data_IF_065337161925
#
_entry.id   IF_065337161925
#
_cell.length_a   1.000
_cell.length_b   1.000
_cell.length_c   1.000
_cell.angle_alpha   90.00
_cell.angle_beta   90.00
_cell.angle_gamma   90.00
#
_symmetry.space_group_name_H-M   'P 1'
#
loop_
_entity.id
_entity.type
_entity.pdbx_description
1 polymer ?
#
# COMPACT_ATOMS: atom_id res chain seq x y z
N UNK A 1 3.24 -0.90 23.06
CA UNK A 1 3.15 -0.24 24.37
C UNK A 1 3.19 0.80 24.55
N UNK A 2 2.31 1.07 25.68
CA UNK A 2 1.89 2.49 26.11
C UNK A 2 3.14 2.96 26.65
N UNK A 3 3.87 3.87 26.42
CA UNK A 3 4.59 4.68 26.74
C UNK A 3 4.39 5.17 28.42
N UNK A 4 4.58 5.51 28.97
CA UNK A 4 4.68 6.09 30.40
C UNK A 4 4.67 7.07 31.00
N UNK A 5 4.34 8.30 29.70
CA UNK A 5 3.83 9.23 29.55
C UNK A 5 2.29 9.44 29.25
N UNK A 6 1.71 8.44 27.99
CA UNK A 6 0.31 7.84 27.77
C UNK A 6 -0.43 7.30 29.10
N UNK A 7 0.16 6.74 29.57
CA UNK A 7 0.22 6.11 30.83
C UNK A 7 -0.29 6.92 31.97
N UNK A 8 0.23 7.85 32.26
CA UNK A 8 0.43 8.98 33.11
C UNK A 8 -0.71 9.97 32.82
N UNK A 9 -0.83 10.68 31.74
CA UNK A 9 -2.27 11.02 30.67
C UNK A 9 -3.40 10.62 30.70
N UNK A 10 -3.56 9.21 30.80
CA UNK A 10 -4.64 8.00 30.84
C UNK A 10 -5.01 8.55 32.69
N UNK A 11 -3.78 8.25 33.32
CA UNK A 11 -4.26 8.31 35.00
C UNK A 11 -5.31 9.93 35.59
N UNK A 12 -4.95 10.86 34.66
CA UNK A 12 -4.93 12.39 34.91
C UNK A 12 -6.46 12.55 34.45
N UNK A 13 -7.33 11.70 33.32
CA UNK A 13 -8.37 12.12 32.74
C UNK A 13 -9.82 11.33 34.04
N UNK A 14 -10.37 12.10 34.00
CA UNK A 14 -12.33 12.24 35.35
C UNK A 14 -12.22 10.46 34.66
N UNK A 15 -12.72 9.57 35.02
CA UNK A 15 -13.04 8.24 35.01
C UNK A 15 -13.72 8.28 33.91
N UNK A 16 -15.03 9.16 33.49
CA UNK A 16 -15.86 9.48 32.28
C UNK A 16 -14.94 9.42 31.28
N UNK A 17 -14.05 10.25 31.22
CA UNK A 17 -13.13 10.65 29.53
C UNK A 17 -12.16 9.68 29.86
N UNK A 18 -11.44 8.95 30.95
CA UNK A 18 -10.38 8.00 30.62
C UNK A 18 -11.38 6.56 30.00
N UNK A 19 -12.63 6.24 30.01
CA UNK A 19 -13.01 5.01 29.83
C UNK A 19 -13.65 5.76 28.58
N UNK A 20 -13.59 6.81 27.83
CA UNK A 20 -14.17 7.19 26.56
C UNK A 20 -12.86 6.68 25.76
N UNK A 21 -11.48 7.37 26.07
CA UNK A 21 -10.77 7.71 25.52
C UNK A 21 -10.12 6.28 25.01
N UNK A 22 -10.02 5.42 26.32
CA UNK A 22 -9.79 3.99 26.19
C UNK A 22 -10.99 3.18 25.01
N UNK A 23 -11.58 3.72 24.88
CA UNK A 23 -12.69 3.11 23.71
C UNK A 23 -12.59 3.55 22.47
N UNK A 24 -12.21 4.71 22.42
CA UNK A 24 -11.69 5.52 21.56
C UNK A 24 -10.55 5.24 20.55
N UNK A 25 -9.79 4.53 21.61
CA UNK A 25 -8.34 4.18 21.01
C UNK A 25 -8.04 2.48 20.78
N UNK A 26 -9.39 1.78 21.47
CA UNK A 26 -9.52 0.59 21.24
C UNK A 26 -9.01 -0.30 21.98
N UNK A 27 -8.42 0.13 23.02
CA UNK A 27 -8.43 -0.61 24.10
C UNK A 27 -8.93 -1.36 25.02
N UNK A 28 -10.55 -0.91 25.26
CA UNK A 28 -11.48 -1.49 25.84
C UNK A 28 -12.81 -1.76 24.88
N UNK A 29 -13.29 -2.60 25.34
CA UNK A 29 -14.49 -3.08 24.46
C UNK A 29 -15.67 -2.71 24.79
N UNK A 30 -16.74 -2.33 24.30
CA UNK A 30 -18.25 -2.13 24.86
C UNK A 30 -19.24 -3.05 25.05
N UNK A 31 -19.43 -3.22 26.36
CA UNK A 31 -20.14 -4.65 27.11
C UNK A 31 -19.20 -5.13 28.17
N UNK A 32 -18.08 -4.84 28.39
CA UNK A 32 -17.01 -5.19 28.92
C UNK A 32 -17.64 -4.92 30.41
N UNK A 33 -17.79 -6.44 31.38
CA UNK A 33 -18.38 -6.22 32.80
C UNK A 33 -17.75 -5.19 33.48
N UNK A 34 -16.71 -5.96 33.39
CA UNK A 34 -15.57 -4.80 34.09
C UNK A 34 -15.10 -3.38 33.87
N UNK A 35 -16.17 -2.52 32.65
CA UNK A 35 -15.72 -1.95 32.06
C UNK A 35 -16.96 -1.17 32.09
N UNK A 36 -18.31 -1.84 32.35
CA UNK A 36 -19.27 -1.56 32.32
C UNK A 36 -19.54 -0.95 34.44
N UNK A 37 -19.03 -2.31 34.85
CA UNK A 37 -18.84 -1.58 36.50
C UNK A 37 -17.40 -0.97 37.40
N UNK A 38 -16.64 -0.89 36.54
CA UNK A 38 -15.91 0.59 36.63
C UNK A 38 -16.76 1.71 36.12
N UNK A 39 -17.17 2.31 35.02
CA UNK A 39 -18.61 3.33 34.93
C UNK A 39 -19.64 3.37 36.01
N UNK A 40 -20.26 2.52 36.26
CA UNK A 40 -21.21 2.46 36.66
C UNK A 40 -20.31 2.91 38.33
N UNK A 41 -19.32 2.48 38.92
CA UNK A 41 -18.83 2.40 40.30
C UNK A 41 -18.22 4.04 39.87
N UNK A 42 -17.80 4.25 39.15
CA UNK A 42 -17.35 5.99 38.71
C UNK A 42 -18.58 6.94 39.18
N UNK A 43 -19.64 6.57 38.34
CA UNK A 43 -20.95 7.34 38.94
C UNK A 43 -21.23 7.75 40.18
N UNK A 44 -21.04 6.44 40.93
CA UNK A 44 -21.43 6.97 42.40
C UNK A 44 -20.06 7.45 43.21
N UNK A 45 -19.10 7.61 42.28
CA UNK A 45 -18.30 8.67 43.45
C UNK A 45 -17.24 7.88 44.72
N UNK A 46 -17.24 6.41 44.33
CA UNK A 46 -15.95 5.91 45.13
C UNK A 46 -14.86 5.73 44.64
N UNK A 47 -13.69 6.41 45.88
CA UNK A 47 -12.44 6.45 45.67
C UNK A 47 -11.06 5.86 45.13
N UNK A 48 -11.09 4.46 45.17
CA UNK A 48 -10.62 3.32 44.92
C UNK A 48 -9.95 2.12 43.74
N UNK A 49 -10.38 3.53 42.68
CA UNK A 49 -9.94 2.62 40.90
C UNK A 49 -8.52 2.41 40.51
N UNK A 50 -7.81 2.87 41.09
CA UNK A 50 -6.25 2.81 41.11
C UNK A 50 -5.91 1.57 40.02
N UNK A 51 -5.97 0.67 41.02
CA UNK A 51 -5.77 -0.65 40.83
C UNK A 51 -6.29 -1.81 39.08
N UNK A 52 -7.42 -1.34 38.90
CA UNK A 52 -8.00 -1.97 37.49
C UNK A 52 -7.34 -1.45 36.51
N UNK A 53 -6.67 -0.07 36.64
CA UNK A 53 -6.20 0.63 35.27
C UNK A 53 -4.54 0.06 35.31
N UNK A 54 -3.76 0.02 36.03
CA UNK A 54 -2.48 -1.41 36.30
C UNK A 54 -2.83 -2.43 35.50
N UNK A 55 -4.06 -3.17 35.90
CA UNK A 55 -4.46 -4.62 34.92
C UNK A 55 -4.78 -4.77 33.48
N UNK A 56 -4.95 -3.54 33.05
CA UNK A 56 -5.74 -3.03 31.66
C UNK A 56 -4.11 -2.28 30.72
N UNK A 57 -3.22 -1.75 31.37
CA UNK A 57 -2.41 -0.79 31.39
C UNK A 57 -1.35 -2.11 30.95
N UNK A 58 -0.74 -2.60 32.29
CA UNK A 58 0.30 -4.20 32.76
C UNK A 58 0.39 -5.24 32.58
N UNK A 59 0.51 -5.51 31.23
CA UNK A 59 1.07 -6.90 31.38
C UNK A 59 1.46 -7.60 29.77
N UNK A 60 2.63 -7.06 29.32
CA UNK A 60 3.97 -7.83 29.27
C UNK A 60 4.32 -9.13 29.14
N UNK A 61 5.29 -9.40 28.22
CA UNK A 61 5.83 -10.18 28.12
C UNK A 61 6.58 -11.13 28.82
N UNK A 62 5.67 -12.88 29.07
CA UNK A 62 6.42 -13.58 30.19
C UNK A 62 7.63 -13.76 29.03
N UNK A 63 8.72 -14.17 30.57
CA UNK A 63 10.27 -15.01 30.20
C UNK A 63 10.18 -16.41 30.35
N UNK A 64 10.91 -16.86 29.59
CA UNK A 64 11.23 -18.58 29.79
C UNK A 64 11.05 -19.09 31.29
N UNK A 65 10.67 -19.74 31.43
CA UNK A 65 10.87 -20.87 32.56
C UNK A 65 10.01 -20.83 33.89
N UNK A 66 9.17 -20.73 33.92
CA UNK A 66 7.77 -21.03 34.67
C UNK A 66 7.01 -21.97 34.53
N UNK A 67 7.48 -23.11 35.23
CA UNK A 67 6.36 -24.90 35.09
C UNK A 67 4.97 -24.58 35.66
N UNK A 68 3.59 -24.76 35.21
CA UNK A 68 2.95 -25.98 35.53
C UNK A 68 2.10 -26.53 34.99
N UNK A 69 2.15 -27.82 34.08
CA UNK A 69 0.89 -28.88 34.10
C UNK A 69 -0.31 -28.28 33.15
N UNK A 70 -0.44 -28.80 31.89
CA UNK A 70 -1.62 -28.95 31.92
C UNK A 70 -1.52 -30.34 30.43
N UNK A 71 -2.65 -31.22 31.04
CA UNK A 71 -2.24 -32.34 30.47
C UNK A 71 -2.67 -33.22 29.18
N UNK A 72 -2.55 -31.94 27.96
CA UNK A 72 -3.00 -32.04 26.56
C UNK A 72 -2.17 -32.45 25.88
N UNK A 73 -0.80 -32.06 26.22
CA UNK A 73 0.78 -32.42 25.27
C UNK A 73 1.05 -33.47 25.23
N UNK A 74 1.10 -34.17 26.49
CA UNK A 74 1.32 -35.55 27.14
C UNK A 74 0.46 -37.01 26.20
N UNK A 75 -0.22 -36.64 25.55
CA UNK A 75 -1.47 -37.12 24.41
C UNK A 75 -1.04 -36.95 23.21
N UNK A 76 -0.51 -36.08 23.19
CA UNK A 76 -0.81 -35.80 21.23
C UNK A 76 0.77 -35.97 20.99
N UNK A 77 2.40 -35.95 22.38
CA UNK A 77 3.66 -36.71 21.74
C UNK A 77 3.28 -38.16 22.42
N UNK A 78 2.77 -38.45 23.25
CA UNK A 78 2.30 -40.05 22.51
C UNK A 78 2.06 -40.52 21.85
N UNK A 79 0.79 -39.79 21.05
CA UNK A 79 0.09 -40.18 19.69
C UNK A 79 1.47 -40.28 18.53
N UNK A 80 2.44 -39.40 18.33
CA UNK A 80 3.30 -39.15 17.99
C UNK A 80 4.71 -40.14 18.07
N UNK A 81 4.70 -40.46 19.32
CA UNK A 81 5.76 -41.29 19.70
C UNK A 81 5.38 -43.43 19.27
N UNK A 82 4.17 -43.28 19.55
CA UNK A 82 3.64 -44.76 19.16
C UNK A 82 3.71 -45.10 17.38
N UNK A 83 3.95 -43.79 16.81
CA UNK A 83 3.92 -43.98 14.92
C UNK A 83 5.44 -43.64 14.38
N UNK A 84 6.37 -44.62 14.20
CA UNK A 84 7.41 -44.61 13.43
C UNK A 84 7.63 -44.56 11.80
N UNK A 85 7.85 -43.53 11.61
CA UNK A 85 7.76 -43.39 10.06
C UNK A 85 8.91 -44.18 9.73
N UNK A 86 9.07 -44.77 8.69
CA UNK A 86 10.27 -45.14 8.37
C UNK A 86 11.32 -44.83 7.11
N UNK A 87 11.04 -43.68 7.61
CA UNK A 87 11.92 -42.80 6.51
C UNK A 87 13.26 -41.85 6.52
N UNK A 88 14.26 -42.11 7.33
CA UNK A 88 15.15 -41.87 8.06
C UNK A 88 16.17 -43.32 8.69
N UNK A 89 16.37 -43.39 7.23
CA UNK A 89 17.14 -44.35 7.32
C UNK A 89 18.78 -44.15 6.21
N UNK A 90 19.69 -43.84 6.78
CA UNK A 90 20.81 -43.23 5.77
C UNK A 90 21.44 -44.29 4.92
N UNK A 91 20.92 -44.56 3.52
CA UNK A 91 21.78 -45.69 3.25
C UNK A 91 23.34 -44.75 3.03
N UNK A 92 24.20 -45.78 2.91
CA UNK A 92 25.61 -46.15 2.64
C UNK A 92 25.89 -46.30 2.02
N UNK A 93 27.06 -45.76 1.30
CA UNK A 93 27.99 -45.42 0.00
C UNK A 93 28.35 -47.24 -0.72
N UNK A 94 28.37 -46.90 -2.08
CA UNK A 94 29.31 -47.75 -2.88
C UNK A 94 28.80 -48.96 -3.51
N UNK A 95 28.37 -48.97 -5.19
CA UNK A 95 28.89 -50.17 -5.97
C UNK A 95 28.08 -50.02 -7.00
N UNK A 96 29.13 -49.86 -8.14
CA UNK A 96 28.79 -50.31 -9.57
C UNK A 96 29.50 -51.93 -9.80
N UNK A 97 29.31 -52.14 -10.87
CA UNK A 97 28.55 -52.44 -11.65
C UNK A 97 28.23 -54.24 -11.58
N UNK A 98 27.52 -54.63 -12.41
CA UNK A 98 28.18 -55.55 -13.93
C UNK A 98 27.25 -55.48 -15.17
N UNK A 99 28.09 -55.37 -16.30
CA UNK A 99 27.70 -55.73 -17.32
C UNK A 99 26.63 -56.49 -17.88
N UNK A 100 25.83 -56.38 -18.85
CA UNK A 100 25.76 -57.46 -19.84
C UNK A 100 24.43 -56.90 -21.12
N UNK A 101 25.54 -57.73 -22.21
CA UNK A 101 24.85 -57.33 -23.47
C UNK A 101 23.31 -57.78 -23.76
N UNK A 102 22.71 -57.69 -24.59
CA UNK A 102 22.16 -58.53 -25.44
C UNK A 102 21.19 -57.58 -26.86
N UNK A 103 21.89 -57.24 -27.96
CA UNK A 103 21.47 -57.66 -29.41
C UNK A 103 19.90 -57.50 -30.04
N UNK A 104 19.82 -56.59 -31.12
CA UNK A 104 19.22 -56.81 -31.85
C UNK A 104 17.98 -56.22 -32.35
N UNK A 105 17.23 -56.31 -33.43
CA UNK A 105 17.67 -55.50 -34.56
C UNK A 105 16.45 -54.60 -35.44
N UNK A 106 17.15 -53.80 -36.22
CA UNK A 106 16.15 -53.81 -37.63
C UNK A 106 15.08 -52.50 -37.42
N UNK A 107 15.18 -51.62 -38.16
CA UNK A 107 14.54 -51.15 -39.47
C UNK A 107 14.59 -49.99 -40.31
N UNK A 108 15.12 -49.94 -41.46
CA UNK A 108 15.97 -48.91 -42.67
C UNK A 108 14.53 -48.14 -42.81
N UNK A 109 15.03 -47.07 -43.22
CA UNK A 109 14.24 -45.88 -44.26
C UNK A 109 15.21 -44.68 -44.28
N UNK A 110 16.58 -44.58 -44.92
CA UNK A 110 15.99 -44.03 -46.81
C UNK A 110 15.75 -43.04 -47.14
N UNK A 111 16.19 -41.69 -47.05
CA UNK A 111 16.45 -41.25 -48.52
C UNK A 111 17.42 -39.64 -48.52
N UNK A 112 18.44 -40.18 -48.85
CA UNK A 112 19.56 -38.72 -49.59
C UNK A 112 18.45 -37.75 -49.78
N UNK A 113 19.18 -36.31 -49.17
CA UNK A 113 19.63 -35.49 -50.31
C UNK A 113 20.90 -34.65 -49.71
N UNK A 114 21.48 -34.78 -50.58
CA UNK A 114 23.23 -34.08 -51.04
C UNK A 114 22.88 -33.16 -51.21
N UNK A 115 23.14 -31.34 -50.81
CA UNK A 115 23.58 -30.27 -51.76
C UNK A 115 24.70 -30.04 -50.71
N UNK A 116 25.56 -29.94 -52.32
CA UNK A 116 27.11 -29.55 -51.40
C UNK A 116 26.83 -28.23 -51.61
N UNK A 117 27.27 -27.73 -50.21
CA UNK A 117 27.43 -26.46 -49.95
C UNK A 117 28.63 -26.45 -49.44
N UNK A 118 29.67 -25.15 -50.71
CA UNK A 118 31.04 -25.21 -50.64
C UNK A 118 31.22 -24.09 -49.48
N UNK A 119 31.77 -24.33 -48.05
CA UNK A 119 32.52 -23.49 -47.39
C UNK A 119 33.63 -22.69 -48.20
N UNK A 120 32.75 -21.60 -48.29
CA UNK A 120 34.02 -20.09 -48.88
C UNK A 120 34.01 -19.66 -47.34
N UNK A 121 35.37 -19.80 -46.98
CA UNK A 121 36.20 -18.93 -45.70
C UNK A 121 35.91 -17.57 -45.96
N UNK A 122 34.77 -16.98 -45.92
CA UNK A 122 35.10 -15.43 -45.98
C UNK A 122 35.28 -14.98 -44.49
N UNK A 123 36.41 -14.88 -43.62
CA UNK A 123 36.68 -14.20 -42.83
C UNK A 123 36.10 -13.04 -42.51
N UNK A 124 35.03 -13.32 -41.88
CA UNK A 124 34.15 -11.87 -40.68
C UNK A 124 35.55 -10.96 -40.82
N UNK A 125 35.93 -10.09 -41.11
CA UNK A 125 36.36 -9.11 -41.06
C UNK A 125 35.42 -8.17 -39.50
N UNK A 126 35.37 -8.56 -38.44
CA UNK A 126 34.69 -8.03 -37.68
C UNK A 126 35.62 -6.55 -37.32
N UNK A 127 35.13 -5.95 -38.14
CA UNK A 127 35.72 -4.20 -37.85
C UNK A 127 34.77 -3.42 -37.23
N UNK A 128 34.10 -3.92 -36.66
CA UNK A 128 33.41 -3.18 -35.18
C UNK A 128 34.47 -2.70 -34.06
N UNK A 129 34.97 -2.07 -34.39
CA UNK A 129 35.83 -0.72 -33.13
C UNK A 129 35.01 -1.25 -31.81
N UNK A 130 35.03 -2.30 -30.49
CA UNK A 130 34.35 -2.52 -29.76
C UNK A 130 33.66 -0.82 -29.37
N UNK A 131 32.84 -0.25 -28.74
CA UNK A 131 32.22 0.76 -28.10
C UNK A 131 33.43 0.87 -27.32
N UNK A 132 34.71 2.11 -27.62
CA UNK A 132 35.49 2.89 -26.74
C UNK A 132 34.79 2.89 -24.96
N UNK A 133 34.16 3.18 -24.36
CA UNK A 133 33.42 2.78 -23.06
C UNK A 133 33.87 1.49 -23.11
N UNK A 134 33.19 0.16 -23.82
CA UNK A 134 33.23 -1.35 -23.50
C UNK A 134 35.01 -1.59 -23.52
N UNK A 135 35.88 -1.10 -24.13
CA UNK A 135 36.70 -1.58 -23.89
C UNK A 135 38.43 -0.44 -22.87
N UNK A 136 37.77 0.48 -22.72
CA UNK A 136 38.31 0.88 -21.16
C UNK A 136 37.32 0.02 -20.08
N UNK A 137 36.22 -0.47 -19.75
CA UNK A 137 35.49 -0.80 -19.45
C UNK A 137 36.16 -2.56 -18.71
N UNK A 138 36.21 -3.59 -19.78
CA UNK A 138 37.04 -4.52 -19.79
C UNK A 138 38.48 -4.25 -19.39
N UNK A 139 39.26 -3.32 -19.81
CA UNK A 139 40.59 -2.88 -19.28
C UNK A 139 40.65 -2.48 -17.77
N UNK A 140 39.26 -1.99 -16.93
CA UNK A 140 39.74 -1.45 -15.33
C UNK A 140 39.36 -2.31 -15.03
N UNK A 141 38.04 -3.54 -15.15
CA UNK A 141 37.69 -4.70 -14.63
C UNK A 141 38.03 -6.00 -14.83
N UNK A 142 38.99 -5.66 -16.08
CA UNK A 142 39.85 -7.10 -16.25
C UNK A 142 40.11 -7.72 -15.22
N UNK A 143 40.60 -7.18 -13.93
CA UNK A 143 40.99 -8.59 -12.89
C UNK A 143 39.55 -8.85 -11.97
N UNK A 144 39.14 -8.63 -11.92
CA UNK A 144 38.13 -8.87 -11.17
C UNK A 144 37.32 -10.12 -12.18
N UNK A 145 36.97 -9.52 -13.34
CA UNK A 145 36.48 -10.00 -14.35
C UNK A 145 37.40 -11.57 -14.46
N UNK A 146 38.63 -11.66 -14.45
CA UNK A 146 38.83 -12.68 -15.32
C UNK A 146 40.05 -12.87 -14.02
N UNK A 147 39.57 -12.71 -12.86
CA UNK A 147 40.09 -13.66 -11.69
C UNK A 147 41.17 -14.43 -11.46
N UNK A 148 40.77 -15.44 -12.61
CA UNK A 148 41.64 -17.12 -12.64
C UNK A 148 42.73 -16.79 -13.61
N UNK A 149 43.14 -15.47 -14.19
CA UNK A 149 44.01 -15.53 -15.43
C UNK A 149 45.14 -14.89 -14.23
N UNK A 150 46.21 -16.05 -13.97
CA UNK A 150 47.52 -15.81 -13.10
C UNK A 150 48.25 -14.83 -14.39
N UNK A 151 48.78 -13.87 -13.99
CA UNK A 151 49.55 -12.56 -14.60
C UNK A 151 49.32 -11.40 -14.82
N UNK A 152 49.86 -10.18 -15.77
CA UNK A 152 49.07 -9.01 -16.27
C UNK A 152 48.38 -9.05 -17.12
N UNK A 153 47.01 -8.79 -17.16
CA UNK A 153 46.24 -9.31 -18.29
C UNK A 153 46.66 -8.62 -19.59
N UNK A 154 46.40 -9.47 -20.53
CA UNK A 154 47.03 -9.04 -21.77
C UNK A 154 46.61 -8.41 -22.56
N UNK A 155 45.61 -7.31 -22.44
CA UNK A 155 45.04 -6.16 -22.92
C UNK A 155 45.65 -4.99 -22.14
N UNK A 156 46.23 -4.31 -23.83
CA UNK A 156 46.69 -3.17 -23.45
C UNK A 156 45.53 -2.35 -23.19
N UNK A 157 46.05 -0.95 -22.50
CA UNK A 157 44.93 0.52 -22.69
C UNK A 157 44.37 0.44 -23.62
N UNK A 158 43.63 1.08 -24.27
CA UNK A 158 43.35 1.11 -25.29
C UNK A 158 43.76 2.74 -25.83
N UNK A 159 43.87 3.01 -26.94
CA UNK A 159 44.49 4.48 -27.16
C UNK A 159 43.73 5.42 -26.84
N UNK A 160 44.41 6.74 -26.20
CA UNK A 160 43.56 7.56 -25.51
C UNK A 160 43.23 7.05 -23.96
N UNK A 161 42.99 6.38 -23.74
CA UNK A 161 42.55 5.95 -22.44
C UNK A 161 43.33 6.97 -21.70
N UNK A 162 42.23 7.35 -20.16
CA UNK A 162 43.08 8.19 -19.39
C UNK A 162 42.01 7.67 -18.22
N UNK A 163 42.94 7.50 -17.01
CA UNK A 163 41.66 6.31 -15.94
C UNK A 163 40.45 7.49 -15.52
N UNK A 164 39.64 7.28 -15.93
CA UNK A 164 38.40 8.52 -15.53
C UNK A 164 37.81 8.12 -13.81
N UNK A 165 36.97 8.74 -13.31
CA UNK A 165 36.76 8.58 -11.98
C UNK A 165 35.78 7.27 -12.89
N UNK A 166 35.89 6.47 -11.45
CA UNK A 166 35.09 5.06 -11.50
C UNK A 166 34.32 4.18 -12.54
N UNK A 167 34.19 3.84 -12.75
CA UNK A 167 33.92 3.70 -14.16
C UNK A 167 32.98 2.91 -13.78
N UNK A 168 31.41 3.39 -13.74
CA UNK A 168 30.71 2.30 -13.78
C UNK A 168 30.35 1.34 -15.07
N UNK A 169 30.21 0.25 -14.61
CA UNK A 169 30.10 -0.89 -15.55
C UNK A 169 28.69 -0.14 -17.10
N UNK A 170 29.27 -0.03 -18.14
CA UNK A 170 28.17 0.07 -18.98
C UNK A 170 26.81 -0.81 -19.73
N UNK A 171 27.38 -1.75 -18.99
CA UNK A 171 26.37 -2.74 -19.53
C UNK A 171 25.06 -2.90 -17.97
N UNK A 172 25.31 -1.97 -16.85
CA UNK A 172 24.53 -1.85 -15.83
C UNK A 172 23.77 -0.78 -16.01
N UNK A 173 22.62 -0.63 -16.03
CA UNK A 173 21.58 0.42 -16.11
C UNK A 173 21.79 1.44 -15.46
N UNK A 174 22.13 2.80 -15.50
CA UNK A 174 22.47 3.90 -14.59
C UNK A 174 21.23 3.76 -13.22
N UNK A 175 22.13 3.70 -11.81
CA UNK A 175 20.98 3.48 -11.07
C UNK A 175 19.99 4.54 -11.38
N UNK A 176 18.39 4.76 -10.74
CA UNK A 176 17.46 5.21 -11.08
C UNK A 176 17.71 6.70 -10.23
N UNK A 177 17.36 7.71 -10.80
CA UNK A 177 17.84 8.97 -10.03
C UNK A 177 16.66 9.21 -8.64
N UNK A 178 16.71 9.28 -7.68
CA UNK A 178 16.24 9.30 -6.58
C UNK A 178 15.54 10.88 -6.14
N UNK A 179 14.66 10.70 -5.72
CA UNK A 179 14.08 12.34 -4.97
C UNK A 179 13.07 11.80 -3.95
N UNK A 180 13.20 12.70 -2.79
CA UNK A 180 12.70 12.87 -1.63
C UNK A 180 10.61 12.28 -1.87
N UNK A 181 10.51 11.60 -0.79
CA UNK A 181 9.19 10.96 -0.84
C UNK A 181 8.28 12.12 -0.13
N UNK A 182 8.64 13.34 0.00
CA UNK A 182 7.83 14.48 1.14
C UNK A 182 7.14 14.69 -0.43
N UNK A 183 5.63 14.83 0.35
CA UNK A 183 4.39 15.29 -0.34
C UNK A 183 4.84 16.69 -1.23
N UNK A 184 4.51 16.56 -2.47
CA UNK A 184 4.35 18.63 -2.98
C UNK A 184 3.13 18.87 -2.61
N UNK A 185 2.96 20.50 -2.64
CA UNK A 185 1.80 20.90 -3.03
C UNK A 185 0.51 20.27 -3.97
N UNK A 186 1.16 19.81 -5.05
CA UNK A 186 0.45 19.21 -5.97
C UNK A 186 -0.12 18.26 -5.37
N UNK A 187 0.39 17.38 -4.78
CA UNK A 187 -0.31 16.10 -4.04
C UNK A 187 -0.83 16.12 -3.48
N UNK A 188 -1.09 17.55 -2.54
CA UNK A 188 -1.72 17.74 -1.73
C UNK A 188 -3.14 18.13 -2.18
N UNK A 189 -3.40 19.25 -3.34
CA UNK A 189 -4.12 19.42 -3.69
C UNK A 189 -5.08 18.54 -4.43
N UNK A 190 -4.12 17.57 -5.21
CA UNK A 190 -5.07 16.14 -6.02
C UNK A 190 -5.70 15.30 -5.10
N UNK A 191 -4.93 15.20 -3.93
CA UNK A 191 -5.64 14.65 -2.83
C UNK A 191 -7.08 14.77 -2.15
N UNK A 192 -6.70 16.42 -1.75
CA UNK A 192 -7.62 17.42 -1.14
C UNK A 192 -9.00 17.27 -2.26
N UNK A 193 -9.11 17.75 -3.30
CA UNK A 193 -9.65 17.84 -4.04
C UNK A 193 -10.33 16.61 -4.77
N UNK A 194 -9.84 15.43 -5.32
CA UNK A 194 -10.07 14.39 -5.30
C UNK A 194 -11.56 14.02 -4.36
N UNK A 195 -10.90 14.16 -2.93
CA UNK A 195 -12.10 13.48 -2.17
C UNK A 195 -12.94 14.69 -1.95
N UNK A 196 -12.72 15.90 -1.50
CA UNK A 196 -14.18 17.21 -2.09
C UNK A 196 -15.02 16.84 -2.90
N UNK A 197 -14.91 16.38 -4.45
CA UNK A 197 -15.55 15.94 -5.05
C UNK A 197 -15.98 14.55 -5.18
N UNK A 198 -15.05 13.72 -4.51
CA UNK A 198 -16.05 12.43 -4.15
C UNK A 198 -17.46 12.96 -3.60
N UNK A 199 -17.07 13.46 -2.74
CA UNK A 199 -18.07 14.22 -1.70
C UNK A 199 -19.27 14.94 -2.61
N UNK A 200 -18.85 16.06 -3.34
CA UNK A 200 -19.75 16.31 -4.18
C UNK A 200 -20.49 15.50 -5.08
N UNK A 201 -19.99 14.48 -5.30
CA UNK A 201 -20.77 13.15 -5.96
C UNK A 201 -21.93 12.18 -5.11
N UNK A 202 -21.51 13.04 -3.69
CA UNK A 202 -22.50 12.02 -2.87
C UNK A 202 -21.95 10.67 -2.30
N UNK A 203 -20.67 11.15 -2.52
CA UNK A 203 -19.52 9.28 -2.11
C UNK A 203 -18.89 10.18 -0.96
N UNK A 204 -18.93 9.53 0.10
CA UNK A 204 -17.95 9.71 1.06
C UNK A 204 -16.62 8.38 1.49
N UNK A 205 -15.62 8.66 0.42
CA UNK A 205 -13.98 7.87 0.70
C UNK A 205 -13.67 6.46 2.68
N UNK A 206 -14.75 6.23 2.61
CA UNK A 206 -14.98 5.74 4.42
C UNK A 206 -14.73 5.05 4.65
N UNK A 207 -13.56 4.00 3.75
CA UNK A 207 -12.34 3.36 3.99
C UNK A 207 -10.67 3.72 3.91
N UNK A 208 -10.07 3.45 5.19
CA UNK A 208 -8.55 3.29 4.76
C UNK A 208 -7.87 2.13 4.78
N UNK A 209 -7.10 2.01 3.46
CA UNK A 209 -6.48 0.53 3.60
C UNK A 209 -5.08 1.37 3.49
N UNK A 210 -3.94 0.14 4.33
CA UNK A 210 -2.92 0.45 4.20
C UNK A 210 -2.01 -0.72 3.66
N UNK A 211 -1.47 -1.02 2.57
CA UNK A 211 -0.29 -1.89 2.18
C UNK A 211 1.11 -1.58 2.36
N UNK A 212 1.77 -2.55 3.30
CA UNK A 212 2.99 -2.40 3.33
C UNK A 212 3.93 -3.21 2.49
N UNK A 213 4.18 -2.63 1.31
CA UNK A 213 4.92 -3.01 -0.07
C UNK A 213 6.30 -3.74 0.70
N UNK A 214 7.32 -3.16 1.47
CA UNK A 214 8.69 -3.81 2.18
C UNK A 214 8.18 -5.12 3.01
N UNK A 215 7.39 -5.12 3.54
CA UNK A 215 6.70 -6.67 4.29
C UNK A 215 6.67 -8.00 3.28
N UNK A 216 6.23 -7.68 1.89
CA UNK A 216 5.98 -8.48 0.83
C UNK A 216 7.09 -8.39 0.17
N UNK A 217 8.57 -7.87 0.64
CA UNK A 217 9.69 -8.11 0.07
C UNK A 217 10.34 -7.36 -1.68
N UNK A 218 8.60 -6.26 -1.59
CA UNK A 218 8.82 -5.98 -2.97
C UNK A 218 9.68 -4.35 -2.73
N UNK A 219 10.13 -4.37 -4.51
CA UNK A 219 10.83 -2.65 -4.66
C UNK A 219 9.85 -1.99 -4.31
N UNK A 220 10.20 -0.39 -4.37
CA UNK A 220 9.30 0.67 -4.53
C UNK A 220 8.27 0.22 -5.96
N UNK A 221 8.87 0.23 -7.22
CA UNK A 221 8.53 0.59 -8.09
C UNK A 221 7.64 -1.15 -8.38
N UNK A 222 8.38 -2.33 -8.04
CA UNK A 222 6.98 -3.00 -8.05
C UNK A 222 6.04 -2.97 -7.24
N UNK A 223 6.01 -2.38 -6.13
CA UNK A 223 4.80 -1.72 -5.21
C UNK A 223 4.09 -1.10 -5.98
N UNK A 224 4.63 0.01 -6.68
CA UNK A 224 4.05 0.99 -7.44
C UNK A 224 3.04 0.18 -8.90
N UNK A 225 3.54 -0.76 -9.26
CA UNK A 225 2.95 -1.37 -10.52
C UNK A 225 1.65 -3.01 -9.82
N UNK A 226 1.95 -3.37 -8.75
CA UNK A 226 1.38 -4.53 -7.86
C UNK A 226 0.33 -3.46 -7.49
N UNK A 227 0.39 -2.31 -7.02
CA UNK A 227 -0.96 -1.71 -6.52
C UNK A 227 -2.13 -1.00 -7.54
N UNK A 228 -1.42 -0.17 -9.19
CA UNK A 228 -2.43 -0.25 -10.18
C UNK A 228 -2.76 -1.53 -10.48
N UNK A 229 -1.98 -2.76 -10.52
CA UNK A 229 -3.13 -3.78 -11.09
C UNK A 229 -3.65 -4.57 -9.71
N UNK A 230 -3.89 -4.19 -8.21
CA UNK A 230 -4.80 -4.54 -6.92
C UNK A 230 -6.41 -3.53 -7.57
N UNK A 231 -5.40 -2.39 -7.84
CA UNK A 231 -7.17 -1.47 -7.59
C UNK A 231 -7.28 -1.85 -8.99
N UNK A 232 -7.15 -1.95 -9.67
CA UNK A 232 -7.84 -2.23 -11.55
C UNK A 232 -9.05 -3.65 -11.01
N UNK A 233 -8.11 -4.69 -10.21
CA UNK A 233 -8.62 -5.77 -9.73
C UNK A 233 -10.05 -5.41 -8.68
N UNK A 234 -9.87 -4.68 -7.71
CA UNK A 234 -10.44 -4.23 -7.08
C UNK A 234 -11.54 -3.40 -7.41
N UNK A 235 -11.61 -3.10 -8.21
CA UNK A 235 -12.73 -1.82 -9.34
C UNK A 235 -13.48 -3.18 -9.68
N UNK A 236 -13.03 -4.13 -10.51
CA UNK A 236 -13.53 -5.29 -11.16
C UNK A 236 -14.40 -5.88 -9.42
N UNK A 237 -13.89 -5.93 -8.69
CA UNK A 237 -14.44 -6.81 -8.19
C UNK A 237 -15.80 -6.31 -7.34
N UNK A 238 -15.71 -5.04 -6.88
CA UNK A 238 -16.99 -3.75 -6.77
C UNK A 238 -18.28 -3.81 -7.59
N UNK A 239 -17.95 -3.65 -9.23
CA UNK A 239 -18.37 -3.45 -10.09
C UNK A 239 -19.14 -5.32 -10.58
N UNK A 240 -18.34 -6.19 -10.34
CA UNK A 240 -18.98 -7.83 -10.10
C UNK A 240 -20.09 -8.25 -9.54
N UNK A 241 -21.13 -8.87 -9.89
CA UNK A 241 -22.63 -9.01 -9.40
C UNK A 241 -21.79 -10.36 -8.56
N UNK A 242 -20.65 -10.97 -8.92
CA UNK A 242 -20.31 -12.21 -8.67
C UNK A 242 -19.32 -12.44 -8.00
N UNK A 243 -19.83 -12.38 -6.23
CA UNK A 243 -19.31 -12.92 -5.68
C UNK A 243 -19.38 -14.53 -5.50
N UNK A 244 -18.20 -15.34 -5.18
CA UNK A 244 -18.88 -16.79 -5.44
C UNK A 244 -20.68 -17.38 -5.50
N UNK A 245 -21.45 -17.97 -6.17
CA UNK A 245 -22.29 -18.54 -5.84
C UNK A 245 -22.80 -19.28 -4.91
N UNK A 246 -21.96 -19.08 -3.66
CA UNK A 246 -22.33 -19.43 -2.31
C UNK A 246 -23.92 -18.98 -1.57
N UNK A 247 -25.01 -20.15 -1.78
CA UNK A 247 -26.22 -20.11 -1.49
C UNK A 247 -26.91 -19.08 -1.56
N UNK A 248 -27.53 -18.66 -2.22
CA UNK A 248 -28.99 -17.42 -2.40
C UNK A 248 -29.28 -16.84 -0.74
N UNK A 249 -28.88 -16.09 -0.26
CA UNK A 249 -28.57 -15.53 0.75
C UNK A 249 -29.51 -14.34 -0.20
N UNK A 250 -31.13 -14.15 0.40
CA UNK A 250 -31.60 -13.11 -0.59
C UNK A 250 -31.94 -11.59 0.04
N UNK A 251 -30.32 -11.07 0.27
CA UNK A 251 -29.48 -10.08 1.16
C UNK A 251 -28.97 -9.57 0.34
N UNK A 252 -28.32 -10.33 -1.01
CA UNK A 252 -27.26 -9.45 -1.84
C UNK A 252 -27.31 -7.87 -2.48
N UNK A 253 -27.75 -7.05 -1.75
CA UNK A 253 -27.84 -5.90 -2.56
C UNK A 253 -26.53 -5.01 -2.63
N UNK A 254 -25.55 -5.95 -3.65
CA UNK A 254 -24.61 -5.24 -4.09
C UNK A 254 -25.11 -4.15 -4.67
N UNK A 255 -24.46 -3.00 -4.69
CA UNK A 255 -24.72 -2.09 -5.12
C UNK A 255 -23.54 -1.99 -5.90
N UNK A 256 -24.39 -1.59 -7.30
CA UNK A 256 -23.40 -1.66 -8.29
C UNK A 256 -22.42 -0.54 -8.18
N UNK A 257 -21.62 -0.28 -7.38
CA UNK A 257 -20.72 0.80 -6.85
C UNK A 257 -19.10 0.87 -7.79
N UNK A 258 -19.04 2.20 -8.44
CA UNK A 258 -17.29 2.23 -8.93
C UNK A 258 -16.62 2.09 -7.93
N UNK A 259 -15.24 1.57 -8.12
CA UNK A 259 -14.56 2.05 -6.83
C UNK A 259 -13.99 3.34 -7.25
N UNK A 260 -14.36 4.79 -6.41
CA UNK A 260 -13.57 5.83 -6.15
C UNK A 260 -12.42 5.41 -4.82
N UNK A 261 -11.19 6.53 -5.42
CA UNK A 261 -10.21 6.35 -4.64
C UNK A 261 -8.76 7.28 -4.61
N UNK A 262 -8.46 7.17 -3.91
CA UNK A 262 -7.35 8.49 -3.45
C UNK A 262 -6.11 7.46 -2.91
N UNK A 263 -5.25 7.32 -3.13
CA UNK A 263 -3.57 6.98 -2.14
C UNK A 263 -2.68 8.10 -2.36
N UNK A 264 -1.70 7.75 -1.38
CA UNK A 264 -0.59 8.18 -1.24
C UNK A 264 0.44 7.38 -0.52
N UNK A 265 1.78 7.31 -1.32
CA UNK A 265 3.01 6.20 -1.43
C UNK A 265 3.58 7.53 0.13
N UNK A 266 4.16 6.39 0.59
CA UNK A 266 5.05 6.89 1.82
C UNK A 266 6.75 6.21 2.03
N UNK A 267 7.71 6.27 2.29
CA UNK A 267 8.80 5.69 2.81
C UNK A 267 9.35 6.41 3.57
N UNK A 268 9.15 5.62 5.17
CA UNK A 268 9.78 5.55 6.09
C UNK A 268 11.11 4.59 6.76
N UNK A 269 11.79 4.84 7.39
CA UNK A 269 13.15 3.85 8.03
C UNK A 269 12.53 2.50 8.95
N UNK A 270 11.52 3.02 9.47
CA UNK A 270 11.03 1.81 10.38
C UNK A 270 9.81 0.88 9.60
N UNK A 271 9.07 1.61 8.78
CA UNK A 271 8.22 0.28 7.88
C UNK A 271 8.35 0.17 6.17
N UNK A 272 9.35 1.03 5.81
CA UNK A 272 9.76 0.85 4.71
C UNK A 272 8.71 1.60 3.81
N UNK A 273 8.32 1.36 1.94
CA UNK A 273 7.76 1.74 1.39
C UNK A 273 6.15 1.03 1.56
N UNK A 274 5.65 2.28 1.78
CA UNK A 274 4.01 1.67 2.30
C UNK A 274 3.43 2.42 1.31
N UNK A 275 1.87 2.57 1.03
CA UNK A 275 0.58 2.83 0.49
C UNK A 275 -0.04 2.96 1.73
N UNK A 276 -0.91 4.32 1.35
CA UNK A 276 -2.32 4.72 2.09
C UNK A 276 -3.30 4.84 0.95
N UNK A 277 -4.52 4.40 1.12
CA UNK A 277 -5.58 4.17 0.03
C UNK A 277 -6.73 4.98 0.87
N UNK A 278 -7.23 5.63 0.24
CA UNK A 278 -9.19 5.85 0.60
C UNK A 278 -9.70 5.56 -0.27
N UNK A 279 -10.87 4.50 0.26
CA UNK A 279 -11.50 4.09 -1.00
C UNK A 279 -13.26 4.55 -0.31
N UNK A 280 -13.89 4.35 -1.65
CA UNK A 280 -15.25 4.18 -0.68
C UNK A 280 -15.39 2.77 -0.67
N UNK A 281 -16.09 2.02 0.21
CA UNK A 281 -16.81 0.79 0.76
C UNK A 281 -17.85 0.56 1.26
N UNK A 282 -18.57 -0.05 0.66
CA UNK A 282 -20.22 -0.49 1.59
C UNK A 282 -19.76 -1.31 2.97
N UNK A 283 -19.93 -1.00 3.88
CA UNK A 283 -20.01 -1.50 5.13
C UNK A 283 -20.27 -3.07 5.45
N UNK A 284 -21.11 -3.13 4.68
CA UNK A 284 -21.28 -5.00 4.70
C UNK A 284 -20.72 -5.66 4.52
N UNK A 285 -19.72 -4.79 3.02
CA UNK A 285 -18.66 -5.61 2.59
C UNK A 285 -17.29 -5.42 2.92
N UNK A 286 -16.99 -4.75 4.06
CA UNK A 286 -15.74 -4.90 4.94
C UNK A 286 -15.44 -5.96 5.02
N UNK A 287 -15.99 -7.36 5.35
CA UNK A 287 -15.28 -8.29 5.70
C UNK A 287 -14.79 -9.29 4.41
N UNK A 288 -15.49 -9.10 3.83
CA UNK A 288 -15.43 -10.23 2.16
C UNK A 288 -14.31 -9.43 1.16
N UNK A 289 -14.66 -8.20 1.39
CA UNK A 289 -12.86 -7.13 0.52
C UNK A 289 -12.12 -7.55 1.40
N UNK A 290 -11.81 -7.93 2.99
CA UNK A 290 -10.47 -7.66 3.27
C UNK A 290 -9.66 -9.29 3.14
N UNK A 291 -10.99 -10.06 3.19
CA UNK A 291 -10.42 -11.50 2.69
C UNK A 291 -9.96 -11.53 0.67
N UNK A 292 -11.03 -10.91 0.20
CA UNK A 292 -10.64 -10.75 -0.98
C UNK A 292 -9.42 -10.35 -1.73
N UNK A 293 -9.15 -9.24 -1.06
CA UNK A 293 -8.05 -8.16 -1.21
C UNK A 293 -6.82 -9.16 -0.72
N UNK A 294 -6.67 -9.70 0.05
CA UNK A 294 -5.56 -10.78 0.83
C UNK A 294 -5.04 -11.68 -0.19
N UNK A 295 -6.18 -12.24 -0.46
CA UNK A 295 -5.94 -13.97 -1.91
C UNK A 295 -5.61 -12.67 -3.28
N UNK A 296 -6.14 -11.94 -3.79
CA UNK A 296 -5.42 -10.75 -4.47
C UNK A 296 -4.07 -10.36 -4.38
N UNK A 297 -3.49 -9.72 -3.36
CA UNK A 297 -2.20 -9.47 -3.08
C UNK A 297 -1.78 -10.59 -2.97
N UNK A 298 -2.03 -11.97 -2.82
CA UNK A 298 -1.11 -13.13 -2.61
C UNK A 298 -0.79 -13.49 -3.74
N UNK A 299 -1.56 -13.79 -4.66
CA UNK A 299 -1.64 -13.76 -6.31
C UNK A 299 -0.92 -13.05 -6.90
N UNK A 300 -1.10 -11.61 -6.72
CA UNK A 300 -0.37 -10.70 -7.50
C UNK A 300 1.09 -10.78 -7.35
N UNK A 301 1.63 -10.92 -6.07
CA UNK A 301 2.77 -10.88 -5.61
C UNK A 301 3.48 -12.74 -6.00
N UNK A 302 2.84 -13.12 -6.05
CA UNK A 302 3.30 -14.43 -6.16
C UNK A 302 3.69 -14.88 -4.54
N UNK A 303 3.08 -14.07 -3.54
CA UNK A 303 3.97 -14.17 -2.02
C UNK A 303 3.11 -14.76 -0.94
N UNK A 304 3.38 -15.21 -0.04
CA UNK A 304 3.13 -15.12 1.10
C UNK A 304 4.04 -14.34 1.92
N UNK A 305 2.51 -13.10 2.61
CA UNK A 305 2.87 -12.30 3.32
C UNK A 305 2.27 -12.21 5.20
N UNK A 306 3.21 -11.21 6.03
CA UNK A 306 2.36 -11.29 7.15
C UNK A 306 1.08 -10.18 7.15
N UNK A 307 0.08 -10.67 7.77
CA UNK A 307 -1.00 -10.03 7.83
C UNK A 307 -0.96 -8.46 8.32
N UNK A 308 -0.15 -8.18 8.63
CA UNK A 308 0.12 -6.92 9.13
C UNK A 308 0.19 -5.73 8.05
N UNK A 309 1.07 -6.41 6.81
CA UNK A 309 1.55 -6.09 5.57
C UNK A 309 0.30 -5.05 5.11
N UNK A 310 -0.74 -5.71 5.18
CA UNK A 310 -2.31 -5.42 4.81
C UNK A 310 -3.29 -5.02 5.75
N UNK A 311 -3.86 -3.81 6.02
CA UNK A 311 -4.77 -3.69 6.25
C UNK A 311 -5.99 -3.18 6.11
N UNK A 312 -7.62 -3.19 6.33
CA UNK A 312 -8.25 -2.57 6.08
C UNK A 312 -9.29 -1.80 7.16
N UNK A 313 -9.39 -0.42 7.55
CA UNK A 313 -9.90 0.74 8.52
C UNK A 313 -11.22 1.07 7.59
N UNK A 314 -12.44 0.43 8.36
CA UNK A 314 -13.67 0.91 8.08
C UNK A 314 -13.41 2.18 9.09
N UNK A 315 -14.33 3.61 9.26
CA UNK A 315 -14.63 4.55 9.39
C UNK A 315 -16.14 4.04 9.84
N UNK A 316 -16.53 3.67 11.41
CA UNK A 316 -17.44 3.85 12.17
C UNK A 316 -18.48 4.70 12.04
N UNK A 317 -18.27 5.97 11.24
CA UNK A 317 -19.40 7.17 12.01
C UNK A 317 -20.82 6.50 11.26
N UNK A 318 -21.54 6.78 12.52
CA UNK A 318 -22.98 6.67 12.46
C UNK A 318 -24.05 7.17 11.85
N UNK A 319 -23.50 8.63 11.76
CA UNK A 319 -24.13 9.56 11.13
C UNK A 319 -23.01 10.18 10.25
N UNK A 320 -24.11 10.78 8.90
CA UNK A 320 -22.90 11.63 7.86
C UNK A 320 -21.78 12.56 8.09
N UNK A 321 -22.12 13.40 9.17
CA UNK A 321 -21.08 14.29 9.77
C UNK A 321 -19.81 13.78 10.57
N UNK A 322 -20.37 12.49 10.70
CA UNK A 322 -18.76 11.35 11.66
C UNK A 322 -17.99 10.79 10.26
N UNK A 323 -18.70 10.61 9.12
CA UNK A 323 -18.01 10.00 7.98
C UNK A 323 -17.38 11.16 7.53
N UNK A 324 -17.68 12.30 7.16
CA UNK A 324 -17.44 13.58 6.40
C UNK A 324 -15.57 13.64 7.78
N UNK A 325 -16.52 13.70 8.87
CA UNK A 325 -14.77 14.15 9.98
C UNK A 325 -13.95 13.01 9.90
N UNK A 326 -14.37 11.52 9.83
CA UNK A 326 -13.39 10.46 9.40
C UNK A 326 -12.53 10.77 8.26
N UNK A 327 -13.53 11.21 6.67
CA UNK A 327 -12.72 11.07 5.94
C UNK A 327 -11.55 12.25 5.88
N UNK A 328 -11.77 13.46 6.52
CA UNK A 328 -11.01 14.34 6.81
C UNK A 328 -9.95 14.36 8.08
N UNK A 329 -10.52 13.48 8.90
CA UNK A 329 -9.20 12.55 9.94
C UNK A 329 -7.99 12.07 8.77
N UNK A 330 -8.44 11.55 8.11
CA UNK A 330 -7.29 10.64 7.38
C UNK A 330 -7.02 11.52 6.13
N UNK A 331 -7.19 12.54 5.76
CA UNK A 331 -6.97 13.11 4.63
C UNK A 331 -5.81 13.63 5.35
N UNK A 332 -5.92 14.39 6.66
CA UNK A 332 -5.18 14.85 7.79
C UNK A 332 -3.94 13.76 7.74
N UNK A 333 -3.86 12.74 8.31
CA UNK A 333 -3.16 11.76 8.10
C UNK A 333 -1.98 11.50 7.01
N UNK A 334 -2.86 11.47 5.89
CA UNK A 334 -2.45 11.03 4.66
C UNK A 334 -0.98 12.11 4.43
N UNK A 335 -1.47 13.38 4.96
CA UNK A 335 -0.74 14.58 4.38
C UNK A 335 0.28 14.62 5.33
N UNK A 336 0.70 13.74 6.26
CA UNK A 336 1.71 14.16 7.28
C UNK A 336 3.01 14.35 6.57
N UNK A 337 3.55 13.73 5.85
CA UNK A 337 4.30 13.72 5.06
C UNK A 337 4.62 14.79 4.18
N UNK A 338 3.71 15.83 4.01
CA UNK A 338 4.21 16.99 3.08
C UNK A 338 5.17 17.73 3.45
N UNK A 339 6.23 18.61 2.57
CA UNK A 339 7.41 19.17 3.03
C UNK A 339 7.04 19.86 3.73
N UNK A 340 7.83 20.23 4.78
CA UNK A 340 7.98 21.08 6.08
C UNK A 340 7.63 22.82 5.81
N UNK A 341 8.58 23.00 4.22
CA UNK A 341 9.06 23.73 4.15
C UNK A 341 8.11 25.24 2.89
N UNK A 342 6.89 24.04 2.42
CA UNK A 342 6.06 24.57 1.61
C UNK A 342 5.10 25.06 2.15
N UNK A 343 5.65 26.87 1.42
CA UNK A 343 4.28 28.20 1.51
C UNK A 343 3.24 27.89 0.59
N UNK A 344 2.74 28.39 1.10
CA UNK A 344 1.06 28.89 0.86
C UNK A 344 0.95 30.61 0.81
N UNK A 345 1.23 31.47 -0.40
CA UNK A 345 1.15 32.84 -0.36
C UNK A 345 -0.27 33.15 -0.85
N UNK A 346 -1.27 34.06 -0.33
CA UNK A 346 -2.55 34.50 -0.86
C UNK A 346 -2.06 35.89 -0.30
N UNK A 347 -3.40 36.82 -1.20
CA UNK A 347 -3.30 38.48 -0.99
C UNK A 347 -5.09 37.95 -0.38
N UNK A 348 -4.82 38.98 0.87
CA UNK A 348 -6.99 38.63 1.36
C UNK A 348 -7.74 40.00 0.94
N UNK A 349 -8.88 39.98 1.09
CA UNK A 349 -10.06 41.00 0.64
C UNK A 349 -9.64 42.47 1.04
N UNK A 350 -8.55 42.54 1.77
CA UNK A 350 -7.91 43.77 2.34
C UNK A 350 -6.62 44.09 1.38
N UNK A 351 -6.07 43.38 0.77
CA UNK A 351 -5.28 43.53 -0.44
C UNK A 351 -4.20 42.91 0.80
N UNK A 352 -3.74 42.63 1.91
CA UNK A 352 -3.22 42.45 2.89
C UNK A 352 -2.35 40.61 2.11
N UNK A 353 -1.06 40.72 1.96
CA UNK A 353 -0.26 38.93 1.73
C UNK A 353 -0.21 38.29 3.23
N UNK A 354 -0.82 37.43 2.80
CA UNK A 354 -0.32 36.23 3.80
C UNK A 354 0.37 35.17 3.27
N UNK A 355 1.15 34.93 4.53
CA UNK A 355 1.70 33.68 3.93
C UNK A 355 1.44 32.35 4.85
N UNK A 356 1.07 31.16 5.02
CA UNK A 356 1.10 29.89 5.63
C UNK A 356 1.87 28.90 5.27
N UNK A 357 2.30 27.78 5.77
CA UNK A 357 2.61 26.70 5.40
C UNK A 357 1.92 25.66 5.31
N UNK A 358 1.47 24.64 4.15
CA UNK A 358 0.92 23.40 4.34
C UNK A 358 0.49 22.94 5.58
N UNK A 359 1.67 22.70 6.33
CA UNK A 359 0.85 22.30 7.40
C UNK A 359 0.05 22.86 8.79
N UNK A 360 0.71 24.12 8.62
CA UNK A 360 -0.06 25.29 9.09
C UNK A 360 -1.78 25.20 8.89
N UNK A 361 -1.49 25.51 7.54
CA UNK A 361 -3.04 25.45 6.98
C UNK A 361 -4.00 24.11 7.03
N UNK A 362 -3.19 22.74 6.88
CA UNK A 362 -4.16 21.96 6.90
C UNK A 362 -4.46 21.24 8.43
N UNK A 363 -3.80 22.13 8.88
CA UNK A 363 -3.52 21.24 10.56
C UNK A 363 -2.77 19.95 10.54
N UNK A 364 -2.01 19.37 10.02
CA UNK A 364 -1.37 17.41 9.16
C UNK A 364 -1.29 17.09 10.67
N UNK A 365 -0.90 16.02 10.88
CA UNK A 365 -0.82 15.21 12.07
C UNK A 365 1.21 15.40 12.60
N UNK A 366 1.43 15.76 13.11
CA UNK A 366 2.76 15.40 13.27
C UNK A 366 3.67 14.49 13.37
N UNK A 367 4.28 14.00 12.86
CA UNK A 367 5.08 12.78 12.34
C UNK A 367 6.26 12.66 12.69
N UNK A 368 7.16 11.98 13.79
CA UNK A 368 8.82 11.74 13.78
C UNK A 368 8.84 10.65 12.36
N UNK A 369 9.61 11.06 11.54
CA UNK A 369 10.18 10.59 10.82
C UNK A 369 10.54 11.44 9.71
N UNK A 370 12.24 11.37 9.36
CA UNK A 370 12.59 11.68 7.75
C UNK A 370 11.86 11.02 6.67
N UNK A 371 11.26 11.23 5.95
CA UNK A 371 10.77 11.17 4.16
C UNK A 371 12.16 10.21 3.77
N UNK A 372 11.89 9.20 3.48
CA UNK A 372 13.50 8.64 2.71
C UNK A 372 12.89 9.01 1.16
N UNK A 373 14.29 8.34 0.32
CA UNK A 373 14.28 8.80 -0.99
C UNK A 373 13.35 7.77 -1.60
N UNK A 374 12.80 8.17 -2.94
CA UNK A 374 12.31 7.09 -3.87
C UNK A 374 12.91 7.02 -5.52
N UNK A 375 12.49 6.55 -6.03
CA UNK A 375 12.81 6.75 -7.63
C UNK A 375 11.93 7.71 -7.94
N UNK A 376 12.48 8.61 -9.06
CA UNK A 376 12.25 9.93 -9.71
C UNK A 376 10.77 9.73 -10.29
N UNK A 377 10.98 8.46 -11.11
CA UNK A 377 9.75 8.22 -11.89
C UNK A 377 8.54 7.83 -10.73
N UNK A 378 8.48 7.85 -9.59
CA UNK A 378 7.18 6.98 -8.86
C UNK A 378 6.52 8.28 -9.02
N UNK A 379 5.07 8.61 -8.66
CA UNK A 379 3.99 8.93 -8.54
C UNK A 379 3.58 9.09 -7.29
N UNK A 380 3.87 10.09 -6.21
CA UNK A 380 3.44 9.80 -4.95
C UNK A 380 2.27 9.58 -4.51
N UNK A 381 1.30 10.11 -5.35
CA UNK A 381 -0.27 10.16 -4.91
C UNK A 381 -0.90 10.14 -6.43
N UNK A 382 -2.14 9.25 -6.44
CA UNK A 382 -2.81 9.81 -7.07
C UNK A 382 -4.61 9.43 -7.14
N UNK A 383 -5.43 9.57 -7.71
CA UNK A 383 -7.02 9.73 -7.73
C UNK A 383 -7.79 8.78 -8.76
N UNK A 384 -8.63 8.12 -8.61
CA UNK A 384 -9.37 7.36 -9.52
C UNK A 384 -9.68 8.05 -10.61
N UNK A 385 -9.82 7.77 -11.61
CA UNK A 385 -10.15 8.90 -12.97
C UNK A 385 -11.64 9.47 -13.03
N UNK A 386 -12.78 8.53 -12.05
CA UNK A 386 -13.62 9.03 -12.34
C UNK A 386 -14.09 10.09 -10.76
N UNK A 387 -13.02 10.53 -10.50
CA UNK A 387 -12.71 11.86 -9.29
C UNK A 387 -11.79 12.60 -9.40
N UNK A 388 -11.18 12.17 -10.45
CA UNK A 388 -9.52 12.70 -10.78
C UNK A 388 -9.81 14.31 -11.15
N UNK A 389 -8.88 15.64 -11.97
CA UNK A 389 -8.70 16.56 -12.44
C UNK A 389 -9.48 16.27 -13.73
N UNK A 390 -9.82 15.30 -14.18
CA UNK A 390 -10.50 15.18 -15.67
C UNK A 390 -12.03 14.92 -15.35
N UNK A 391 -12.08 14.62 -14.56
CA UNK A 391 -13.81 14.57 -13.56
C UNK A 391 -14.52 15.66 -13.77
N UNK A 392 -12.99 16.62 -12.24
CA UNK A 392 -13.74 17.33 -11.93
C UNK A 392 -13.90 18.35 -13.04
N UNK A 393 -13.13 18.72 -13.55
CA UNK A 393 -13.12 19.43 -15.50
C UNK A 393 -14.26 19.92 -15.65
N UNK A 394 -14.73 18.24 -16.17
CA UNK A 394 -16.15 18.38 -16.96
C UNK A 394 -17.44 19.03 -16.47
N UNK A 395 -17.45 18.55 -15.11
CA UNK A 395 -18.63 18.61 -13.98
C UNK A 395 -18.14 20.58 -13.35
N UNK A 396 -17.00 20.97 -13.77
CA UNK A 396 -17.13 22.38 -13.45
C UNK A 396 -16.58 22.89 -12.28
N UNK A 397 -16.58 21.31 -11.42
CA UNK A 397 -16.39 21.76 -10.06
C UNK A 397 -14.43 22.16 -9.58
N UNK A 398 -14.96 23.40 -8.64
CA UNK A 398 -13.68 23.80 -8.36
C UNK A 398 -13.60 23.34 -6.57
N UNK A 399 -12.65 23.40 -6.07
CA UNK A 399 -12.42 22.89 -4.75
C UNK A 399 -12.17 23.74 -3.90
N UNK A 400 -12.69 23.92 -2.49
CA UNK A 400 -12.25 24.97 -1.67
C UNK A 400 -11.03 25.19 -1.50
N UNK A 401 -10.21 24.47 -1.45
CA UNK A 401 -8.95 24.63 -1.30
C UNK A 401 -8.27 25.63 -2.31
N UNK A 402 -8.72 25.28 -3.03
CA UNK A 402 -8.58 26.20 -5.00
C UNK A 402 -9.28 27.42 -4.39
N UNK A 403 -10.36 27.39 -4.14
CA UNK A 403 -10.93 29.27 -3.70
C UNK A 403 -10.57 29.89 -2.58
N UNK A 404 -9.52 29.71 -2.13
CA UNK A 404 -8.80 30.01 -0.64
C UNK A 404 -9.83 29.89 0.50
N UNK A 405 -10.68 29.30 0.27
CA UNK A 405 -11.67 28.92 1.52
C UNK A 405 -11.35 28.12 2.66
N UNK A 406 -10.77 28.65 3.97
CA UNK A 406 -9.74 27.94 4.68
C UNK A 406 -10.58 27.45 5.56
N UNK A 407 -11.58 28.16 6.13
CA UNK A 407 -12.33 27.90 7.52
C UNK A 407 -13.04 26.85 7.12
N UNK A 408 -13.25 26.76 6.21
CA UNK A 408 -14.63 25.72 5.82
C UNK A 408 -13.72 24.17 5.10
N UNK A 409 -12.53 24.03 5.22
CA UNK A 409 -11.76 23.02 4.29
C UNK A 409 -12.32 21.10 4.81
N UNK A 410 -12.83 21.28 6.41
CA UNK A 410 -13.16 20.54 6.44
C UNK A 410 -14.43 20.26 7.34
N UNK A 411 -15.50 21.15 6.42
CA UNK A 411 -16.79 21.37 7.25
C UNK A 411 -17.61 20.09 5.78
N UNK A 412 -17.52 19.69 5.35
CA UNK A 412 -17.96 18.66 4.04
C UNK A 412 -18.87 18.95 3.51
N UNK A 413 -19.25 20.53 4.00
CA UNK A 413 -20.14 21.35 2.56
C UNK A 413 -19.97 20.75 1.18
N UNK A 414 -19.11 20.62 0.96
CA UNK A 414 -19.42 19.89 -0.94
C UNK A 414 -20.34 18.81 -1.23
N UNK A 415 -21.17 17.95 0.34
CA UNK A 415 -21.79 16.95 0.00
C UNK A 415 -23.40 17.86 0.00
N UNK A 416 -23.72 19.23 0.55
CA UNK A 416 -24.93 20.00 0.34
C UNK A 416 -24.30 19.97 -1.31
N UNK A 417 -23.49 21.09 -1.75
CA UNK A 417 -23.85 21.52 -2.99
C UNK A 417 -23.80 20.75 -3.85
N UNK A 418 -23.43 19.30 -4.08
CA UNK A 418 -23.71 18.36 -4.67
C UNK A 418 -25.30 17.90 -4.80
N UNK A 419 -25.98 18.03 -3.83
CA UNK A 419 -26.96 17.58 -3.56
C UNK A 419 -27.55 18.85 -4.58
N UNK A 420 -27.49 20.13 -3.59
CA UNK A 420 -28.21 21.10 -4.68
C UNK A 420 -28.24 21.22 -6.19
N UNK A 421 -27.12 20.75 -6.49
CA UNK A 421 -26.59 21.04 -7.77
C UNK A 421 -27.17 19.64 -8.74
N UNK A 422 -27.44 18.54 -8.05
CA UNK A 422 -28.07 17.48 -8.97
C UNK A 422 -30.04 17.84 -8.82
N UNK A 423 -30.05 17.99 -7.65
CA UNK A 423 -31.36 18.79 -7.32
C UNK A 423 -31.92 19.42 -8.73
N UNK A 424 -31.31 20.81 -9.14
CA UNK A 424 -30.82 21.72 -10.00
C UNK A 424 -31.28 21.06 -11.51
N UNK A 425 -30.03 20.39 -12.15
CA UNK A 425 -30.49 19.08 -13.10
C UNK A 425 -31.33 18.95 -13.29
N UNK A 426 -32.23 17.98 -12.24
CA UNK A 426 -33.31 17.34 -12.30
C UNK A 426 -34.44 18.07 -12.92
N UNK A 427 -34.68 19.24 -11.88
CA UNK A 427 -35.51 19.79 -12.41
C UNK A 427 -35.25 20.61 -13.76
N UNK A 428 -33.72 21.21 -14.32
CA UNK A 428 -34.47 21.53 -15.50
C UNK A 428 -34.61 20.34 -16.53
N UNK A 429 -34.16 18.92 -16.09
CA UNK A 429 -34.22 17.85 -17.04
C UNK A 429 -35.93 17.85 -17.10
N UNK A 430 -36.33 17.93 -15.75
CA UNK A 430 -38.13 17.91 -16.05
C UNK A 430 -38.85 18.89 -16.65
N UNK A 431 -38.46 20.08 -16.31
CA UNK A 431 -38.51 21.54 -17.33
C UNK A 431 -38.57 20.98 -19.14
N UNK A 432 -37.32 20.72 -19.07
CA UNK A 432 -37.18 20.61 -20.54
C UNK A 432 -38.10 19.33 -21.43
N UNK A 433 -38.55 18.53 -20.78
CA UNK A 433 -39.48 17.11 -20.80
C UNK A 433 -40.83 17.93 -21.00
N UNK A 434 -41.38 18.44 -19.90
CA UNK A 434 -42.82 19.12 -19.95
C UNK A 434 -42.94 20.25 -20.90
N UNK A 435 -41.91 20.76 -21.64
CA UNK A 435 -41.59 21.49 -22.73
C UNK A 435 -41.74 20.86 -24.21
N UNK A 436 -41.52 20.03 -24.29
CA UNK A 436 -40.77 19.07 -25.29
C UNK A 436 -42.33 18.31 -25.19
N UNK A 437 -43.07 17.86 -24.68
CA UNK A 437 -44.27 17.15 -24.11
C UNK A 437 -45.54 18.47 -24.63
N UNK A 438 -45.17 19.63 -24.43
CA UNK A 438 -46.43 20.74 -24.53
C UNK A 438 -46.32 21.26 -26.23
N UNK A 439 -44.95 20.79 -26.90
CA UNK A 439 -44.92 21.49 -28.41
C UNK A 439 -45.51 20.21 -29.57
N UNK A 440 -46.52 19.24 -28.70
CA UNK A 440 -46.80 18.08 -30.15
C UNK A 440 -48.41 18.26 -29.87
#
# INVERSE_FOLDING_TARGET
MLNDEIIANLRSLEPADLARTLREWGFVYEGDPQLDEFLARARVGNHEDGKIIEGIIGRRKRQPGEAYKDFRVRSRLNWLAERKPEWFAPTAQNEEPPEEEHSAPLQSHGQENADQASVSKQGLAVSAMPDPGLAAYLFEHGRELWSHLVGPLPFKPPPGYRPRRPMVNPFWPAPPKMKGSALTGKDVRRVYNAIAYAMWQGVILNTHLIIVWSMMNLSEESGVETLGAYLHEAGKWLRSEGAPRGKKSARSVRTKTDLRYVYVHEKIAQRGFHSHILIHLPPALKKEFEAWSRSALSRLTGRNYDRNAFRVILGYGRFEEDQVRNVWRWYRYLMKSVEPRLGLGWTDEKGVYQERTYRQLLKVWNVKGTALDVPEGISLSKASHNIGNNAQKLDGFVARLQRNDWDELYAGRELDEGRQHREYLQRMAEEEELIRTLQI
#
